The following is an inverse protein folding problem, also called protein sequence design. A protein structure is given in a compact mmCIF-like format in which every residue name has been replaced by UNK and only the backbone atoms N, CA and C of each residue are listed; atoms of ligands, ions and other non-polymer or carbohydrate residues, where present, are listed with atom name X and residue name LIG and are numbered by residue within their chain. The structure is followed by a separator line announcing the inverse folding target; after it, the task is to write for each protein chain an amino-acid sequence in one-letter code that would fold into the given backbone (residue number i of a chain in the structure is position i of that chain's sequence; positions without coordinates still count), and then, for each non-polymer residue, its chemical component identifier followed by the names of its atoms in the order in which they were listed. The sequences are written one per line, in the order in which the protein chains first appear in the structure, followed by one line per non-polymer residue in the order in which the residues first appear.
data_IF_765370412983
#
_entry.id   IF_765370412983
#
_cell.length_a   1.000
_cell.length_b   1.000
_cell.length_c   1.000
_cell.angle_alpha   90.00
_cell.angle_beta   90.00
_cell.angle_gamma   90.00
#
_symmetry.space_group_name_H-M   'P 1'
#
loop_
_entity.id
_entity.type
_entity.pdbx_description
1 polymer ?
#
# COMPACT_ATOMS: atom_id res chain seq x y z
N UNK A 1 -8.77 9.36 -11.66
CA UNK A 1 -8.17 10.02 -10.32
C UNK A 1 -6.41 9.16 -9.96
N UNK A 2 -6.72 8.20 -10.38
CA UNK A 2 -5.43 6.77 -10.36
C UNK A 2 -4.55 7.77 -11.20
N UNK A 3 -4.80 7.85 -12.48
CA UNK A 3 -3.61 8.00 -13.67
C UNK A 3 -3.26 9.07 -13.63
N UNK A 4 -2.78 10.23 -12.40
CA UNK A 4 -2.00 11.10 -11.86
C UNK A 4 -1.23 11.18 -10.75
N UNK A 5 -1.99 10.27 -9.82
CA UNK A 5 -0.52 9.21 -8.91
C UNK A 5 0.36 9.00 -9.43
N UNK A 6 0.45 8.22 -10.29
CA UNK A 6 1.65 7.40 -11.26
C UNK A 6 2.39 8.13 -12.11
N UNK A 7 2.13 9.74 -12.58
CA UNK A 7 2.93 10.58 -13.04
C UNK A 7 3.66 11.23 -12.11
N UNK A 8 3.46 11.55 -10.94
CA UNK A 8 3.75 12.29 -10.15
C UNK A 8 5.15 11.60 -9.03
N UNK A 9 4.69 9.97 -9.17
CA UNK A 9 6.23 9.46 -8.17
C UNK A 9 7.63 9.96 -8.27
N UNK A 10 8.09 10.39 -9.18
CA UNK A 10 9.05 10.15 -9.60
C UNK A 10 10.31 10.86 -9.71
N UNK A 11 10.35 12.43 -8.92
CA UNK A 11 11.46 12.76 -8.89
C UNK A 11 12.93 12.12 -8.32
N UNK A 12 13.32 11.29 -8.67
CA UNK A 12 14.12 10.44 -7.41
C UNK A 12 15.77 11.22 -8.13
N UNK A 13 16.30 11.90 -7.32
CA UNK A 13 17.52 11.72 -7.03
C UNK A 13 18.41 10.93 -6.54
N UNK A 14 18.48 9.88 -7.48
CA UNK A 14 19.06 7.91 -7.04
C UNK A 14 20.70 8.39 -8.19
N UNK A 15 20.17 8.98 -9.22
CA UNK A 15 21.76 9.53 -10.16
C UNK A 15 21.52 10.87 -10.56
N UNK A 16 22.47 11.90 -10.05
CA UNK A 16 22.18 13.06 -10.20
C UNK A 16 23.99 12.40 -11.61
N UNK A 17 23.34 13.05 -12.48
CA UNK A 17 24.38 12.65 -13.48
C UNK A 17 23.87 12.28 -15.05
N UNK A 18 22.67 12.34 -15.48
CA UNK A 18 22.29 11.78 -16.36
C UNK A 18 21.94 13.33 -17.40
N UNK A 19 22.85 14.01 -18.02
CA UNK A 19 22.26 14.34 -18.50
C UNK A 19 21.84 14.02 -20.01
N UNK A 20 20.99 13.96 -20.50
CA UNK A 20 20.58 13.38 -22.15
C UNK A 20 21.29 13.86 -23.11
N UNK A 21 22.52 13.52 -23.02
CA UNK A 21 23.35 13.32 -24.85
C UNK A 21 22.39 12.40 -25.76
N UNK A 22 21.83 12.76 -26.00
CA UNK A 22 20.97 12.08 -27.33
C UNK A 22 21.66 11.03 -28.64
N UNK A 23 22.90 10.79 -28.16
CA UNK A 23 23.47 10.40 -28.85
C UNK A 23 24.53 9.04 -28.98
N UNK A 24 23.76 7.70 -27.18
CA UNK A 24 24.18 7.23 -27.08
C UNK A 24 24.12 5.84 -27.70
N UNK A 25 24.99 4.80 -28.64
CA UNK A 25 24.70 3.90 -29.41
C UNK A 25 23.15 3.30 -28.91
N UNK A 26 21.98 3.00 -29.75
CA UNK A 26 21.06 2.19 -29.25
C UNK A 26 21.50 0.56 -29.13
N UNK A 27 21.48 0.44 -27.95
CA UNK A 27 21.70 -1.10 -27.59
C UNK A 27 20.75 -1.70 -28.42
N UNK A 28 22.12 -2.54 -29.44
CA UNK A 28 20.81 -3.92 -30.68
C UNK A 28 20.32 -5.01 -29.49
N UNK A 29 19.23 -5.19 -29.67
CA UNK A 29 18.61 -6.37 -28.99
C UNK A 29 19.31 -7.84 -29.30
N UNK A 30 19.88 -8.27 -28.94
CA UNK A 30 20.88 -9.52 -28.87
C UNK A 30 20.15 -10.63 -29.89
N UNK A 31 18.54 -10.46 -29.51
CA UNK A 31 17.33 -10.99 -30.33
C UNK A 31 16.89 -10.37 -31.53
N UNK A 32 17.57 -10.56 -33.44
CA UNK A 32 16.13 -9.57 -33.93
C UNK A 32 15.05 -9.90 -33.51
N UNK A 33 14.06 -8.67 -34.13
CA UNK A 33 13.14 -8.48 -34.04
C UNK A 33 12.39 -9.63 -34.96
N UNK A 34 11.73 -10.45 -35.09
CA UNK A 34 11.28 -11.56 -35.88
C UNK A 34 9.82 -11.09 -36.40
N UNK A 35 9.64 -10.74 -37.23
CA UNK A 35 8.15 -10.18 -38.00
C UNK A 35 7.91 -11.39 -38.94
N UNK A 36 6.63 -11.83 -38.33
CA UNK A 36 6.09 -13.29 -39.03
C UNK A 36 5.51 -13.15 -40.36
N UNK A 37 5.47 -11.39 -40.90
CA UNK A 37 4.96 -11.21 -42.17
C UNK A 37 5.74 -10.85 -43.29
N UNK A 38 6.93 -10.61 -42.98
CA UNK A 38 8.49 -10.48 -44.01
C UNK A 38 8.21 -8.85 -43.53
N UNK A 39 7.44 -8.03 -43.33
CA UNK A 39 7.73 -6.34 -43.49
C UNK A 39 8.86 -5.65 -42.03
N UNK A 40 9.87 -5.25 -42.61
CA UNK A 40 10.74 -5.21 -41.54
C UNK A 40 9.95 -3.67 -40.42
N UNK A 41 10.00 -3.53 -39.24
CA UNK A 41 9.31 -2.99 -38.13
C UNK A 41 9.77 -1.45 -38.17
N UNK A 42 8.20 -1.01 -38.10
CA UNK A 42 8.30 0.12 -38.37
C UNK A 42 8.63 0.87 -36.89
N UNK A 43 8.18 0.29 -35.72
CA UNK A 43 8.85 0.73 -34.09
C UNK A 43 9.13 -0.84 -33.82
N UNK A 44 9.87 -0.54 -32.73
CA UNK A 44 9.76 -1.52 -31.77
C UNK A 44 9.23 -1.22 -30.58
N UNK A 45 8.77 -2.14 -30.03
CA UNK A 45 8.01 -1.64 -29.10
C UNK A 45 9.02 -2.59 -27.88
N UNK A 46 9.39 -1.48 -26.99
CA UNK A 46 10.19 -1.50 -25.67
C UNK A 46 9.50 -1.35 -24.19
N UNK A 47 9.84 -2.46 -23.29
CA UNK A 47 9.04 -2.42 -21.89
C UNK A 47 10.26 -1.47 -21.26
N UNK A 48 9.46 -0.24 -20.45
CA UNK A 48 10.24 0.76 -20.35
C UNK A 48 10.73 0.63 -19.01
N UNK A 49 12.17 0.93 -18.99
CA UNK A 49 12.75 0.55 -17.49
C UNK A 49 13.82 1.74 -17.39
N UNK A 50 13.43 3.02 -16.70
CA UNK A 50 14.72 4.24 -16.36
C UNK A 50 14.52 4.82 -15.79
N UNK A 51 14.65 3.96 -13.97
CA UNK A 51 15.06 4.44 -12.57
C UNK A 51 16.00 5.84 -12.78
N UNK A 52 16.35 6.24 -13.05
CA UNK A 52 17.03 8.11 -13.46
C UNK A 52 15.96 8.65 -14.25
N UNK A 53 15.41 8.86 -15.10
CA UNK A 53 13.65 9.32 -14.93
C UNK A 53 12.81 8.98 -14.91
N UNK A 54 12.80 7.75 -13.53
CA UNK A 54 11.83 7.28 -12.96
C UNK A 54 10.71 6.94 -13.67
N UNK A 55 10.97 6.21 -14.08
CA UNK A 55 9.99 4.74 -14.91
C UNK A 55 10.52 3.78 -14.88
N UNK A 56 9.88 2.84 -13.60
CA UNK A 56 9.92 1.53 -13.41
C UNK A 56 8.71 1.10 -13.02
N UNK A 57 8.48 -0.47 -13.30
CA UNK A 57 7.31 -0.92 -12.89
C UNK A 57 6.86 -0.70 -11.04
N UNK A 58 5.90 -0.33 -11.11
CA UNK A 58 4.75 -0.06 -9.65
C UNK A 58 4.02 -1.20 -9.45
N UNK A 59 3.83 -1.79 -7.90
CA UNK A 59 4.99 -1.17 -7.28
C UNK A 59 6.31 -1.59 -7.33
N UNK A 60 7.02 -1.43 -7.13
CA UNK A 60 8.82 -1.83 -6.95
C UNK A 60 9.88 -1.50 -5.78
N UNK A 61 10.35 -2.66 -5.27
CA UNK A 61 11.32 -2.13 -3.96
C UNK A 61 12.13 -1.41 -4.23
N UNK A 62 12.55 -1.13 -5.43
CA UNK A 62 13.60 0.24 -5.85
C UNK A 62 12.91 1.28 -4.74
N UNK A 63 11.89 1.46 -4.22
CA UNK A 63 11.39 2.43 -3.94
C UNK A 63 11.32 2.60 -1.94
N UNK A 64 12.45 1.08 -1.71
CA UNK A 64 12.90 0.47 -0.43
C UNK A 64 13.96 1.19 -0.17
N UNK A 65 14.82 1.41 -1.35
CA UNK A 65 16.67 1.69 -1.35
C UNK A 65 16.92 2.88 -0.45
N UNK A 66 17.64 3.07 0.24
CA UNK A 66 18.11 4.29 1.23
C UNK A 66 16.89 4.07 2.45
N UNK A 67 16.33 3.38 2.92
CA UNK A 67 15.44 3.40 3.93
C UNK A 67 16.40 2.95 5.15
N UNK A 68 16.04 3.63 6.27
CA UNK A 68 16.33 3.38 7.55
C UNK A 68 16.00 3.09 8.85
N UNK A 69 14.15 2.58 7.98
CA UNK A 69 13.57 2.35 8.71
C UNK A 69 12.56 1.28 8.48
N UNK A 70 12.72 0.76 7.25
CA UNK A 70 12.00 -0.45 6.63
C UNK A 70 10.21 -0.32 5.89
N UNK A 71 10.71 1.12 5.82
CA UNK A 71 9.63 2.16 5.28
C UNK A 71 9.88 2.31 3.74
N UNK A 72 8.85 2.56 3.25
CA UNK A 72 9.55 2.94 1.72
C UNK A 72 10.24 4.39 1.63
N UNK A 73 10.79 4.70 1.06
CA UNK A 73 11.25 5.85 0.72
C UNK A 73 11.77 6.89 -0.62
N UNK A 74 10.57 7.16 -1.22
CA UNK A 74 9.85 7.48 -1.99
C UNK A 74 10.59 9.31 -1.91
N UNK A 75 11.31 9.72 -2.45
CA UNK A 75 11.87 11.17 -2.58
C UNK A 75 10.82 11.76 -2.73
N UNK A 76 10.66 12.88 -1.68
CA UNK A 76 9.70 13.93 -1.33
C UNK A 76 10.52 15.33 -1.38
N UNK A 77 10.02 16.36 -2.35
CA UNK A 77 10.50 17.80 -1.82
C UNK A 77 11.10 17.81 -0.63
N UNK A 78 9.51 17.91 0.44
CA UNK A 78 9.15 18.48 1.76
C UNK A 78 8.52 17.18 2.24
N UNK A 79 9.52 16.40 3.33
CA UNK A 79 8.32 15.32 4.13
C UNK A 79 7.84 15.69 5.29
N UNK A 80 7.66 16.82 5.29
CA UNK A 80 6.79 17.57 6.58
C UNK A 80 5.30 18.09 5.93
N UNK A 81 5.25 17.80 4.47
CA UNK A 81 4.12 18.21 3.58
C UNK A 81 2.68 16.77 3.77
N UNK A 82 2.21 16.39 4.58
CA UNK A 82 1.20 15.81 4.82
C UNK A 82 0.11 15.54 3.66
N UNK A 83 0.15 17.05 3.30
CA UNK A 83 -1.04 16.98 2.36
C UNK A 83 -0.38 16.19 0.93
N UNK A 84 0.78 15.93 0.89
CA UNK A 84 1.60 15.18 -0.42
C UNK A 84 1.17 13.35 -0.04
N UNK A 85 0.18 12.83 -0.83
CA UNK A 85 0.11 11.40 -0.69
C UNK A 85 1.45 10.49 -0.28
N UNK A 86 2.43 11.45 -1.17
CA UNK A 86 4.28 10.33 -1.24
C UNK A 86 4.53 10.50 0.08
N UNK A 87 3.85 11.70 0.96
CA UNK A 87 4.75 11.47 2.73
C UNK A 87 4.13 10.47 3.39
N UNK A 88 2.58 10.03 3.15
CA UNK A 88 1.92 9.47 3.68
C UNK A 88 2.09 7.70 2.91
N UNK A 89 2.86 7.78 1.83
CA UNK A 89 3.42 6.48 1.42
C UNK A 89 4.28 5.90 2.11
N UNK A 90 5.16 7.24 2.42
CA UNK A 90 6.75 6.58 3.28
C UNK A 90 6.54 6.10 4.40
N UNK A 91 5.38 6.53 4.96
CA UNK A 91 4.88 5.47 6.40
C UNK A 91 4.50 3.96 6.37
N UNK A 92 4.70 3.30 5.03
CA UNK A 92 4.16 1.96 4.91
C UNK A 92 5.49 1.30 4.98
N UNK A 93 5.38 0.17 5.31
CA UNK A 93 6.55 -1.08 5.45
C UNK A 93 6.28 -2.04 4.09
N UNK A 94 5.61 -1.52 3.02
CA UNK A 94 5.32 -2.35 1.72
C UNK A 94 4.46 -1.95 0.67
N UNK A 95 4.11 -2.60 0.05
CA UNK A 95 2.68 -2.06 -0.61
C UNK A 95 1.48 -2.90 -0.52
N UNK A 96 0.33 -2.26 -0.81
CA UNK A 96 -0.77 -3.06 -1.03
C UNK A 96 -0.87 -4.69 -1.57
N UNK A 97 -1.57 -5.57 -0.87
CA UNK A 97 -1.08 -7.03 -1.61
C UNK A 97 -2.43 -7.08 -2.22
N UNK A 98 -3.18 -6.30 -2.66
CA UNK A 98 -4.56 -6.34 -3.85
C UNK A 98 -4.58 -5.27 -5.04
N UNK A 99 -3.47 -4.40 -4.90
CA UNK A 99 -3.02 -3.32 -5.63
C UNK A 99 -2.71 -4.19 -7.27
N UNK A 100 -3.03 -3.62 -8.31
CA UNK A 100 -2.80 -4.10 -9.41
C UNK A 100 -1.29 -3.27 -10.09
N UNK A 101 -0.77 -4.21 -10.30
CA UNK A 101 1.05 -4.06 -10.78
C UNK A 101 0.71 -3.67 -12.06
N UNK A 102 1.79 -2.14 -12.42
CA UNK A 102 1.81 -2.11 -13.41
C UNK A 102 3.29 -2.15 -14.53
N UNK A 103 3.51 -1.98 -15.45
CA UNK A 103 4.47 -1.80 -16.27
C UNK A 103 4.20 -1.07 -17.57
N UNK A 104 4.72 0.14 -18.33
CA UNK A 104 4.71 0.74 -19.40
C UNK A 104 5.45 -0.07 -20.43
N UNK A 105 5.26 0.58 -21.58
CA UNK A 105 5.82 0.41 -23.64
C UNK A 105 5.96 1.70 -23.90
N UNK A 106 6.89 1.54 -24.65
CA UNK A 106 7.48 2.73 -25.82
C UNK A 106 6.27 2.84 -26.86
N UNK A 107 5.51 2.27 -27.12
CA UNK A 107 4.57 2.61 -27.75
C UNK A 107 2.86 2.46 -27.86
N UNK A 108 1.99 3.03 -27.75
CA UNK A 108 0.57 2.28 -27.60
C UNK A 108 0.11 1.96 -28.63
N UNK A 109 -1.24 1.03 -28.83
CA UNK A 109 -2.47 0.60 -28.94
C UNK A 109 -2.58 1.12 -30.65
N UNK A 110 -2.61 1.70 -31.05
CA UNK A 110 -3.01 2.62 -32.15
C UNK A 110 -2.66 2.27 -33.49
N UNK A 111 -1.03 1.92 -33.64
CA UNK A 111 -1.14 1.47 -35.00
C UNK A 111 0.39 0.24 -34.13
N UNK A 112 1.05 0.24 -33.51
CA UNK A 112 2.13 -0.48 -33.19
C UNK A 112 1.73 -1.11 -31.35
N UNK A 113 0.55 -1.09 -30.98
CA UNK A 113 0.33 -1.40 -29.52
C UNK A 113 0.85 -3.00 -29.10
N UNK A 114 0.93 -3.05 -28.16
CA UNK A 114 0.91 -4.51 -27.68
C UNK A 114 -0.39 -5.81 -28.24
N UNK A 115 0.13 -7.05 -28.62
CA UNK A 115 -1.14 -7.83 -28.58
C UNK A 115 -1.15 -8.26 -27.31
N UNK A 116 -2.60 -7.98 -27.23
CA UNK A 116 -3.48 -8.78 -25.65
C UNK A 116 -3.38 -10.09 -26.10
N UNK A 117 -3.61 -11.07 -26.83
CA UNK A 117 -3.49 -11.88 -26.91
C UNK A 117 -2.36 -12.76 -26.23
N UNK A 118 -0.98 -11.77 -26.35
CA UNK A 118 0.18 -12.00 -25.77
C UNK A 118 0.50 -12.22 -24.74
N UNK A 119 -0.44 -11.41 -23.91
CA UNK A 119 -0.51 -11.42 -22.25
C UNK A 119 -0.80 -13.02 -21.89
N UNK A 120 -0.49 -14.00 -21.53
CA UNK A 120 -0.56 -15.32 -20.85
C UNK A 120 0.45 -15.84 -20.36
N UNK A 121 0.16 -17.34 -19.51
CA UNK A 121 1.01 -17.72 -18.45
C UNK A 121 2.52 -17.73 -19.16
N UNK A 122 2.64 -18.16 -20.43
CA UNK A 122 4.12 -17.73 -21.10
C UNK A 122 5.03 -17.19 -21.06
N UNK A 123 4.24 -15.56 -20.98
CA UNK A 123 5.17 -14.36 -21.08
C UNK A 123 4.95 -12.97 -19.86
N UNK A 124 3.90 -13.45 -19.12
CA UNK A 124 3.83 -12.88 -18.01
C UNK A 124 3.68 -13.82 -16.95
N UNK A 125 5.05 -14.27 -16.26
CA UNK A 125 5.04 -14.82 -14.95
C UNK A 125 5.24 -14.04 -13.64
N UNK A 126 4.80 -14.58 -12.22
CA UNK A 126 4.99 -14.49 -11.53
C UNK A 126 5.21 -15.19 -10.09
N UNK A 127 6.63 -14.77 -9.58
CA UNK A 127 6.77 -15.76 -8.48
C UNK A 127 6.84 -15.66 -6.90
N UNK A 128 6.41 -15.68 -5.85
CA UNK A 128 6.90 -15.56 -4.54
C UNK A 128 8.23 -16.05 -4.23
N UNK A 129 8.71 -15.34 -3.79
CA UNK A 129 10.31 -15.13 -4.08
C UNK A 129 10.71 -14.46 -2.11
N UNK A 130 12.25 -15.19 -1.96
CA UNK A 130 13.07 -15.11 -1.05
C UNK A 130 13.72 -13.88 -1.40
N UNK A 131 13.97 -12.91 0.01
CA UNK A 131 15.35 -11.84 -0.65
C UNK A 131 16.27 -12.25 0.66
N UNK A 132 17.39 -11.32 0.07
CA UNK A 132 18.31 -11.30 1.30
C UNK A 132 17.84 -10.47 2.17
N UNK A 133 16.92 -9.27 2.31
CA UNK A 133 17.02 -8.21 2.79
C UNK A 133 15.87 -7.56 2.07
N UNK A 134 15.09 -6.68 3.09
CA UNK A 134 13.92 -5.44 2.64
C UNK A 134 14.43 -4.95 1.09
N UNK A 135 14.00 -4.85 -0.57
CA UNK A 135 15.08 -4.47 -0.79
C UNK A 135 16.37 -5.05 -1.44
N UNK A 136 16.00 -6.29 -0.77
CA UNK A 136 17.98 -6.90 -1.43
C UNK A 136 17.59 -7.72 -2.45
N UNK A 137 18.69 -8.42 -3.26
CA UNK A 137 18.50 -9.60 -4.31
C UNK A 137 17.61 -10.36 -4.17
N UNK A 138 17.16 -11.50 -4.84
CA UNK A 138 16.14 -12.31 -4.82
C UNK A 138 17.64 -13.71 -4.66
N UNK A 139 16.84 -14.67 -3.39
CA UNK A 139 17.98 -15.85 -2.80
C UNK A 139 16.91 -16.99 -3.44
N UNK A 140 16.21 -17.43 -3.94
CA UNK A 140 15.16 -18.52 -4.23
C UNK A 140 13.93 -18.08 -4.84
N UNK A 141 13.44 -19.16 -5.35
CA UNK A 141 11.80 -18.81 -5.69
C UNK A 141 10.71 -19.87 -5.09
N UNK A 142 9.38 -19.38 -4.00
CA UNK A 142 9.38 -20.52 -3.07
C UNK A 142 8.43 -20.76 -3.99
N UNK A 143 7.31 -20.13 -4.74
CA UNK A 143 6.34 -21.07 -5.81
C UNK A 143 6.37 -20.00 -7.01
N UNK A 144 5.62 -20.34 -7.92
CA UNK A 144 4.89 -19.53 -8.88
C UNK A 144 3.64 -19.58 -8.57
N UNK A 145 2.93 -18.12 -9.43
CA UNK A 145 1.72 -18.18 -9.10
C UNK A 145 0.70 -18.57 -10.41
N UNK A 146 -0.22 -18.94 -9.88
CA UNK A 146 -0.82 -19.32 -11.04
C UNK A 146 -1.83 -18.54 -12.16
N UNK A 147 -1.80 -17.80 -13.61
CA UNK A 147 -2.03 -17.11 -13.95
C UNK A 147 -3.51 -17.52 -14.54
N UNK A 148 -4.56 -16.80 -13.99
CA UNK A 148 -5.97 -16.92 -14.38
C UNK A 148 -6.88 -17.48 -13.48
N UNK A 149 -5.90 -17.68 -12.11
CA UNK A 149 -6.21 -18.11 -10.75
C UNK A 149 -6.18 -17.25 -9.29
N UNK A 150 -4.46 -17.13 -9.50
CA UNK A 150 -4.22 -16.00 -8.27
C UNK A 150 -3.91 -14.63 -9.30
N UNK A 151 -3.86 -14.87 -10.97
CA UNK A 151 -3.50 -13.11 -11.35
C UNK A 151 -3.90 -13.19 -12.51
N UNK A 152 -4.38 -12.41 -13.04
CA UNK A 152 -4.19 -12.06 -14.55
C UNK A 152 -3.25 -10.66 -15.39
N UNK A 153 -2.90 -10.96 -16.13
CA UNK A 153 -2.41 -9.99 -17.28
C UNK A 153 -3.18 -9.10 -18.39
N UNK A 154 -3.49 -7.94 -18.61
CA UNK A 154 -3.79 -7.37 -19.90
C UNK A 154 -3.82 -5.90 -19.77
N UNK A 155 -3.52 -5.20 -20.91
CA UNK A 155 -4.17 -3.98 -21.11
C UNK A 155 -4.58 -3.02 -19.93
N UNK A 156 -4.10 -2.10 -19.86
CA UNK A 156 -4.55 -1.22 -18.47
C UNK A 156 -5.81 -0.51 -18.76
N UNK A 157 -7.11 -0.79 -18.97
CA UNK A 157 -8.26 0.13 -18.84
C UNK A 157 -8.27 1.48 -18.74
N UNK A 158 -7.35 1.61 -17.87
CA UNK A 158 -7.45 3.34 -17.67
C UNK A 158 -6.30 4.08 -18.11
N UNK A 159 -5.82 3.23 -18.66
CA UNK A 159 -4.27 3.86 -20.12
C UNK A 159 -5.04 3.93 -21.36
N UNK A 160 -5.84 5.34 -21.60
CA UNK A 160 -6.41 5.15 -23.06
C UNK A 160 -5.26 5.77 -24.23
N UNK A 161 -4.03 5.23 -23.94
CA UNK A 161 -2.63 5.26 -24.72
C UNK A 161 -2.37 3.70 -25.04
N UNK A 162 -2.63 2.70 -24.28
CA UNK A 162 -2.78 1.00 -24.49
C UNK A 162 -1.10 1.01 -24.46
N UNK A 163 -0.01 2.09 -23.31
CA UNK A 163 0.69 1.20 -23.35
C UNK A 163 1.62 0.70 -21.86
N UNK A 164 0.43 0.79 -21.20
CA UNK A 164 0.05 0.12 -19.71
C UNK A 164 0.25 -1.43 -19.53
N UNK A 165 0.56 -2.12 -19.52
CA UNK A 165 0.69 -3.57 -18.88
C UNK A 165 -0.17 -3.91 -17.37
N UNK A 166 -1.24 -4.26 -17.02
CA UNK A 166 -1.37 -4.34 -15.68
C UNK A 166 -1.23 -5.75 -15.06
N UNK A 167 -0.78 -6.40 -13.87
CA UNK A 167 -1.04 -7.63 -13.87
C UNK A 167 -2.51 -7.28 -12.55
N UNK A 168 -3.28 -7.79 -12.74
CA UNK A 168 -3.85 -8.14 -11.64
C UNK A 168 -3.76 -9.45 -10.59
N UNK A 169 -3.62 -9.22 -9.44
CA UNK A 169 -4.16 -9.96 -8.42
C UNK A 169 -5.68 -10.55 -8.11
N UNK A 170 -6.10 -11.81 -8.65
CA UNK A 170 -7.48 -11.91 -7.90
C UNK A 170 -7.60 -12.58 -6.96
N UNK A 171 -5.92 -12.60 -5.91
CA UNK A 171 -6.57 -12.79 -4.27
C UNK A 171 -5.73 -11.82 -3.58
N UNK A 172 -6.42 -11.41 -2.32
CA UNK A 172 -5.06 -10.83 -1.96
C UNK A 172 -4.05 -11.85 -1.94
N UNK A 173 -3.03 -10.57 -1.91
CA UNK A 173 -1.33 -11.83 -1.79
C UNK A 173 -0.98 -11.58 -0.38
N UNK A 174 -0.13 -12.42 0.28
CA UNK A 174 0.01 -12.83 1.83
C UNK A 174 1.14 -11.00 2.21
N UNK A 175 0.81 -10.90 3.22
CA UNK A 175 1.35 -9.74 4.10
C UNK A 175 3.19 -10.26 4.06
N UNK A 176 3.60 -8.82 3.68
CA UNK A 176 5.36 -9.38 4.45
C UNK A 176 6.03 -10.18 3.73
N UNK A 177 5.34 -10.61 2.33
CA UNK A 177 5.81 -11.46 1.60
C UNK A 177 6.31 -10.93 0.01
N UNK A 178 7.36 -11.04 -0.56
CA UNK A 178 7.90 -10.62 -2.16
C UNK A 178 7.37 -11.46 -3.24
N UNK A 179 7.13 -10.75 -4.07
CA UNK A 179 6.90 -11.41 -5.26
C UNK A 179 7.80 -10.53 -6.82
N UNK A 180 8.13 -11.52 -7.38
CA UNK A 180 9.06 -11.10 -8.77
C UNK A 180 8.00 -11.46 -9.80
N UNK A 181 7.71 -10.25 -10.55
CA UNK A 181 6.88 -10.22 -11.95
C UNK A 181 8.56 -10.80 -13.16
N UNK A 182 8.11 -11.52 -13.98
CA UNK A 182 9.13 -11.39 -15.38
C UNK A 182 8.33 -11.39 -16.81
N UNK A 183 8.86 -10.77 -17.43
CA UNK A 183 8.00 -10.25 -18.58
C UNK A 183 9.24 -10.59 -19.70
N UNK A 184 8.55 -11.68 -20.69
CA UNK A 184 9.07 -12.39 -21.47
C UNK A 184 9.13 -11.31 -23.26
N UNK A 185 10.21 -11.81 -23.85
CA UNK A 185 10.24 -11.77 -25.77
C UNK A 185 8.86 -12.09 -26.29
N UNK A 186 8.28 -13.26 -25.67
CA UNK A 186 7.45 -13.90 -26.46
C UNK A 186 5.56 -12.71 -26.51
N UNK A 187 6.48 -11.56 -25.57
CA UNK A 187 5.07 -10.31 -25.29
C UNK A 187 5.50 -9.64 -26.88
N UNK A 188 4.29 -9.67 -27.91
CA UNK A 188 4.43 -9.16 -29.27
C UNK A 188 3.57 -7.91 -29.93
N UNK A 189 3.85 -7.02 -30.44
CA UNK A 189 3.19 -5.96 -31.18
C UNK A 189 1.97 -6.50 -31.95
N UNK A 190 0.94 -5.63 -32.70
CA UNK A 190 -0.04 -5.79 -33.54
C UNK A 190 0.70 -6.35 -34.69
N UNK A 191 1.86 -6.06 -34.94
CA UNK A 191 2.44 -6.50 -36.31
C UNK A 191 3.17 -7.69 -36.08
N UNK A 192 3.33 -8.65 -34.84
CA UNK A 192 4.15 -9.48 -34.23
C UNK A 192 5.32 -9.26 -34.35
N UNK A 193 6.06 -8.37 -34.23
CA UNK A 193 7.44 -8.21 -33.08
C UNK A 193 7.93 -8.37 -31.76
N UNK A 194 8.74 -9.23 -31.69
CA UNK A 194 8.83 -9.22 -30.28
C UNK A 194 9.48 -7.53 -29.51
N UNK A 195 8.69 -7.77 -27.99
CA UNK A 195 8.98 -6.71 -27.42
C UNK A 195 10.30 -6.68 -27.02
N UNK A 196 11.25 -5.57 -26.66
CA UNK A 196 12.93 -6.13 -26.10
C UNK A 196 12.74 -4.80 -25.03
N UNK A 197 13.65 -5.32 -23.99
CA UNK A 197 14.18 -4.65 -23.14
C UNK A 197 14.19 -3.34 -23.68
N UNK A 198 14.34 -2.47 -22.40
CA UNK A 198 14.83 -1.02 -22.25
C UNK A 198 16.21 -1.26 -22.35
N UNK A 199 16.96 -0.21 -22.92
CA UNK A 199 18.37 -0.19 -23.13
C UNK A 199 19.07 0.14 -21.20
N UNK A 200 18.62 0.61 -20.58
CA UNK A 200 19.04 0.48 -18.98
C UNK A 200 18.61 -0.93 -18.65
N UNK A 201 17.89 -1.42 -18.54
CA UNK A 201 17.31 -2.73 -18.05
C UNK A 201 18.63 -4.08 -19.20
N UNK A 202 18.85 -3.45 -20.15
CA UNK A 202 19.68 -4.60 -21.41
C UNK A 202 21.27 -4.20 -20.58
N UNK A 203 21.60 -3.41 -20.49
CA UNK A 203 22.89 -2.78 -19.38
C UNK A 203 22.49 -3.76 -17.83
N UNK A 204 21.69 -4.01 -17.62
CA UNK A 204 21.52 -4.71 -16.32
C UNK A 204 21.90 -6.02 -16.01
N UNK A 205 20.97 -6.31 -17.44
CA UNK A 205 21.33 -7.78 -17.74
C UNK A 205 22.44 -8.38 -17.72
N UNK A 206 23.93 -7.62 -17.91
CA UNK A 206 25.12 -8.31 -18.08
C UNK A 206 25.35 -8.90 -17.23
N UNK A 207 26.40 -9.68 -17.60
CA UNK A 207 26.83 -10.83 -16.43
C UNK A 207 28.07 -9.97 -15.92
N UNK A 208 28.72 -9.58 -16.68
CA UNK A 208 30.06 -8.72 -16.88
C UNK A 208 29.85 -7.51 -15.57
N UNK A 209 30.57 -7.10 -14.26
CA UNK A 209 30.68 -6.36 -14.08
C UNK A 209 30.55 -4.83 -14.91
N UNK A 210 30.03 -3.80 -14.32
CA UNK A 210 30.06 -2.54 -15.21
C UNK A 210 31.30 -1.81 -14.98
N UNK A 211 32.06 -2.12 -13.80
CA UNK A 211 33.34 -1.24 -13.20
C UNK A 211 34.21 -2.33 -13.18
N UNK A 212 35.24 -1.85 -12.75
CA UNK A 212 36.95 -2.45 -12.88
C UNK A 212 37.29 -2.57 -11.18
N UNK A 213 36.65 -1.76 -10.14
CA UNK A 213 36.86 -1.86 -8.82
C UNK A 213 35.30 -1.63 -8.27
N UNK A 214 35.38 -2.18 -6.69
CA UNK A 214 34.38 -1.25 -6.12
C UNK A 214 34.16 -0.20 -5.94
N UNK A 215 32.89 0.62 -6.35
CA UNK A 215 32.74 2.06 -6.34
C UNK A 215 33.48 2.33 -4.62
N UNK A 216 34.21 3.47 -5.00
CA UNK A 216 34.65 4.03 -3.45
C UNK A 216 33.61 4.71 -2.79
N UNK A 217 33.84 4.77 -1.58
CA UNK A 217 32.94 5.71 -0.53
C UNK A 217 33.14 6.62 -0.75
N UNK A 218 32.50 7.33 -1.78
CA UNK A 218 32.58 8.46 -1.89
C UNK A 218 32.21 9.46 -2.80
N UNK A 219 31.63 8.67 -4.09
CA UNK A 219 31.63 8.54 -4.98
C UNK A 219 32.26 7.98 -6.38
N UNK A 220 31.65 7.79 -7.37
CA UNK A 220 32.35 7.17 -8.89
C UNK A 220 32.76 8.33 -9.10
N UNK A 221 34.35 8.43 -8.71
CA UNK A 221 34.79 9.89 -9.66
C UNK A 221 35.87 10.16 -10.78
N UNK A 222 36.40 8.16 -10.67
CA UNK A 222 37.46 8.02 -11.52
C UNK A 222 37.44 6.92 -12.99
N UNK A 223 37.66 7.64 -14.13
CA UNK A 223 36.98 7.41 -15.07
C UNK A 223 37.55 6.16 -15.91
N UNK A 224 38.78 5.30 -15.24
CA UNK A 224 39.07 4.37 -15.09
C UNK A 224 38.07 3.27 -14.94
N UNK A 225 36.92 3.71 -14.23
CA UNK A 225 36.56 2.53 -13.58
C UNK A 225 35.25 1.78 -14.33
N UNK A 226 34.91 2.57 -15.23
CA UNK A 226 34.10 1.82 -16.35
C UNK A 226 34.91 1.14 -17.29
N UNK A 227 34.29 -0.39 -17.12
CA UNK A 227 34.38 -1.16 -17.99
C UNK A 227 33.90 -1.01 -19.53
N UNK A 228 33.03 -0.50 -20.30
CA UNK A 228 32.31 -0.30 -21.09
C UNK A 228 32.34 1.05 -21.28
N UNK A 229 33.91 1.85 -22.29
CA UNK A 229 33.85 2.88 -23.28
C UNK A 229 32.42 3.79 -23.80
N UNK A 230 32.00 3.42 -23.78
CA UNK A 230 30.17 3.40 -24.46
C UNK A 230 29.51 4.20 -23.10
N UNK A 231 29.83 3.92 -22.11
CA UNK A 231 29.25 4.19 -21.09
C UNK A 231 29.59 4.97 -20.19
N UNK A 232 29.34 6.13 -19.84
CA UNK A 232 29.87 7.44 -18.74
C UNK A 232 29.94 6.43 -17.33
N UNK A 233 30.91 6.94 -16.87
CA UNK A 233 31.97 6.40 -15.58
C UNK A 233 30.30 6.38 -14.26
N UNK A 234 30.24 7.72 -14.26
CA UNK A 234 28.97 7.64 -13.35
C UNK A 234 27.58 7.39 -13.50
N UNK A 235 27.67 6.44 -14.80
CA UNK A 235 26.34 5.81 -15.33
C UNK A 235 26.80 4.37 -14.58
N UNK A 236 27.87 3.79 -15.03
CA UNK A 236 28.26 2.58 -15.08
C UNK A 236 27.82 1.93 -12.96
N UNK A 237 28.74 3.40 -12.42
CA UNK A 237 28.85 3.19 -10.68
C UNK A 237 27.48 3.36 -10.40
N UNK A 238 26.23 3.60 -10.83
CA UNK A 238 25.14 4.06 -10.45
C UNK A 238 23.97 2.58 -11.03
N UNK A 239 24.47 2.08 -12.55
CA UNK A 239 24.12 1.01 -12.72
C UNK A 239 24.38 -0.44 -12.17
N UNK A 240 25.68 -0.35 -11.63
CA UNK A 240 26.27 -1.70 -11.27
C UNK A 240 25.61 -2.68 -9.64
N UNK A 241 25.23 -1.27 -8.94
CA UNK A 241 23.82 -1.86 -7.62
C UNK A 241 22.51 -2.80 -8.46
N UNK A 242 21.75 -1.81 -9.45
CA UNK A 242 20.71 -2.30 -10.35
C UNK A 242 21.09 -3.78 -11.01
N UNK A 243 22.27 -4.01 -11.83
CA UNK A 243 23.00 -5.25 -12.00
C UNK A 243 23.08 -6.22 -11.36
N UNK A 244 23.38 -6.07 -10.29
CA UNK A 244 23.97 -7.13 -9.45
C UNK A 244 22.09 -7.57 -8.82
N UNK A 245 21.32 -6.51 -8.84
CA UNK A 245 19.72 -6.82 -8.31
C UNK A 245 19.07 -7.72 -9.25
N UNK A 246 19.29 -6.78 -10.76
CA UNK A 246 18.48 -7.36 -12.08
C UNK A 246 19.20 -8.95 -12.03
N UNK A 247 20.61 -9.47 -11.99
CA UNK A 247 21.17 -10.65 -12.25
C UNK A 247 20.52 -11.65 -11.19
N UNK A 248 20.06 -11.26 -9.72
CA UNK A 248 19.35 -12.08 -8.54
C UNK A 248 18.14 -12.57 -9.20
N UNK A 249 17.33 -11.62 -9.94
CA UNK A 249 16.25 -12.00 -10.73
C UNK A 249 16.18 -12.68 -11.70
N UNK A 250 17.38 -12.89 -12.28
CA UNK A 250 17.45 -13.47 -13.74
C UNK A 250 18.01 -15.00 -13.58
N UNK A 251 18.67 -15.17 -12.19
CA UNK A 251 19.04 -16.49 -11.86
C UNK A 251 17.32 -17.28 -11.61
N UNK A 252 16.84 -16.61 -10.25
CA UNK A 252 15.93 -16.81 -10.17
C UNK A 252 14.76 -17.21 -11.28
N UNK A 253 14.35 -16.81 -12.30
CA UNK A 253 14.07 -16.87 -13.64
C UNK A 253 14.53 -18.19 -14.40
N UNK A 254 15.64 -18.19 -14.24
CA UNK A 254 16.52 -19.47 -15.15
C UNK A 254 15.80 -20.29 -14.24
N UNK A 255 16.21 -20.42 -12.60
CA UNK A 255 15.91 -21.51 -11.89
C UNK A 255 14.07 -22.56 -12.39
N UNK A 256 13.67 -21.30 -13.08
CA UNK A 256 12.28 -21.88 -13.18
C UNK A 256 11.89 -21.75 -14.86
N UNK A 257 12.95 -22.11 -15.84
CA UNK A 257 13.02 -22.78 -17.12
C UNK A 257 12.97 -21.12 -18.17
N UNK A 258 12.71 -19.76 -17.49
CA UNK A 258 13.10 -18.76 -18.09
C UNK A 258 14.29 -18.47 -18.75
N UNK A 259 15.04 -18.54 -19.66
CA UNK A 259 16.78 -17.82 -20.37
C UNK A 259 16.68 -16.41 -20.18
N UNK A 260 17.50 -16.18 -19.78
CA UNK A 260 18.16 -14.70 -19.63
C UNK A 260 17.82 -13.73 -20.53
N UNK A 261 18.21 -14.29 -22.03
CA UNK A 261 18.02 -13.81 -23.28
C UNK A 261 16.16 -13.16 -23.49
N UNK A 262 15.49 -14.07 -23.27
CA UNK A 262 14.09 -13.65 -23.08
C UNK A 262 13.19 -12.93 -22.28
N UNK A 263 13.69 -12.39 -21.08
CA UNK A 263 13.62 -11.20 -19.78
C UNK A 263 13.71 -10.45 -20.55
N UNK A 264 12.53 -9.30 -20.83
CA UNK A 264 12.78 -8.03 -21.72
C UNK A 264 12.55 -6.53 -19.87
N UNK A 265 12.07 -7.68 -19.10
CA UNK A 265 12.05 -6.89 -17.36
C UNK A 265 11.42 -7.62 -16.78
N UNK A 266 11.80 -7.74 -15.13
CA UNK A 266 12.13 -7.73 -14.06
C UNK A 266 11.77 -7.30 -12.82
N UNK A 267 10.96 -7.52 -11.87
CA UNK A 267 10.90 -6.48 -10.41
C UNK A 267 10.44 -7.17 -9.36
N UNK A 268 10.47 -6.71 -8.46
CA UNK A 268 10.06 -7.57 -7.48
C UNK A 268 9.54 -5.93 -6.25
N UNK A 269 8.51 -6.67 -5.93
CA UNK A 269 7.54 -5.91 -4.93
C UNK A 269 7.19 -6.49 -3.67
N UNK A 270 7.31 -5.98 -2.30
CA UNK A 270 7.03 -6.48 -1.17
C UNK A 270 5.63 -5.95 -0.58
N UNK A 271 4.88 -6.64 -0.07
CA UNK A 271 3.38 -6.81 0.56
C UNK A 271 3.76 -6.05 2.04
N UNK A 272 2.90 -4.86 2.32
CA UNK A 272 3.11 -4.37 3.75
C UNK A 272 1.93 -5.47 4.46
N UNK A 273 3.02 -4.99 6.01
CA UNK A 273 1.91 -5.32 6.99
C UNK A 273 0.86 -5.06 7.06
N UNK A 274 -0.47 -6.31 7.26
CA UNK A 274 -1.70 -5.84 7.71
C UNK A 274 -2.20 -6.03 8.91
N UNK A 275 -1.76 -6.89 9.82
CA UNK A 275 -2.06 -7.49 10.90
C UNK A 275 -1.23 -6.90 12.51
N UNK A 276 0.12 -6.93 11.66
CA UNK A 276 1.36 -6.81 13.45
C UNK A 276 1.25 -5.79 14.27
N UNK A 277 0.79 -4.64 13.23
CA UNK A 277 0.22 -3.11 14.67
C UNK A 277 -0.92 -3.51 15.14
N UNK A 278 -2.06 -4.11 14.45
CA UNK A 278 -3.35 -4.46 14.90
C UNK A 278 -3.17 -5.18 15.91
N UNK A 279 -2.76 -6.22 15.85
CA UNK A 279 -2.50 -7.71 16.96
C UNK A 279 -1.53 -7.08 18.22
N UNK A 280 -0.75 -6.11 18.12
CA UNK A 280 0.13 -5.36 19.16
C UNK A 280 -1.19 -4.58 19.93
N UNK A 281 -1.81 -3.69 19.18
CA UNK A 281 -2.33 -3.07 19.77
C UNK A 281 -3.80 -4.24 20.59
N UNK A 282 -3.79 -4.97 19.94
CA UNK A 282 -4.88 -6.08 21.12
C UNK A 282 -4.46 -6.80 22.02
N UNK A 283 -3.25 -6.72 22.14
CA UNK A 283 -2.23 -7.62 22.91
C UNK A 283 -2.10 -6.34 24.31
N UNK A 284 -2.31 -5.34 23.95
CA UNK A 284 -2.24 -4.18 25.18
C UNK A 284 -3.47 -3.78 25.30
N UNK A 285 -4.64 -4.30 24.79
CA UNK A 285 -5.65 -3.54 25.10
C UNK A 285 -6.32 -4.61 26.60
N UNK A 286 -7.31 -4.25 27.22
CA UNK A 286 -7.61 -4.94 27.97
C UNK A 286 -9.33 -4.64 28.63
N UNK A 287 -10.54 -5.25 29.04
CA UNK A 287 -11.45 -4.68 29.10
C UNK A 287 -11.84 -3.79 29.85
N UNK A 288 -12.42 -2.79 28.99
CA UNK A 288 -12.89 -1.44 30.13
C UNK A 288 -14.20 -1.41 30.39
N UNK A 289 -14.36 -1.44 32.24
CA UNK A 289 -15.64 -0.65 32.36
C UNK A 289 -16.27 0.04 31.55
N UNK A 290 -17.76 -0.18 31.26
CA UNK A 290 -18.94 0.90 30.43
C UNK A 290 -19.58 1.12 31.91
N UNK A 291 -20.13 2.36 31.37
CA UNK A 291 -21.71 2.80 32.29
C UNK A 291 -22.61 3.16 31.72
N UNK A 292 -23.68 1.86 30.93
CA UNK A 292 -24.77 2.09 30.58
C UNK A 292 -25.94 2.15 31.38
N UNK A 293 -27.03 2.78 30.90
CA UNK A 293 -27.82 3.00 31.44
C UNK A 293 -29.50 3.09 30.56
N UNK A 294 -30.28 2.24 30.89
CA UNK A 294 -31.55 2.25 30.12
C UNK A 294 -32.02 3.72 29.53
N UNK A 295 -32.87 4.12 28.68
CA UNK A 295 -33.07 5.21 28.33
C UNK A 295 -34.86 4.87 28.55
N UNK A 296 -35.68 4.00 29.21
CA UNK A 296 -37.10 3.88 28.49
C UNK A 296 -37.17 3.58 27.59
N UNK A 297 -36.72 3.56 26.43
CA UNK A 297 -37.18 3.81 24.80
C UNK A 297 -36.83 2.55 24.77
N UNK A 298 -38.06 1.78 23.30
CA UNK A 298 -37.90 0.38 22.74
C UNK A 298 -37.60 1.05 21.63
N UNK A 299 -37.08 0.12 20.26
CA UNK A 299 -36.93 0.37 19.08
C UNK A 299 -37.71 1.79 18.47
N UNK A 300 -39.03 0.93 18.80
CA UNK A 300 -40.34 1.25 18.34
C UNK A 300 -40.21 3.02 18.67
N UNK A 301 -40.38 3.41 19.92
CA UNK A 301 -40.01 4.67 20.09
C UNK A 301 -39.37 5.47 19.77
N UNK A 302 -37.93 5.14 19.32
CA UNK A 302 -36.79 6.12 18.65
C UNK A 302 -37.31 5.76 17.35
N UNK A 303 -38.12 4.70 16.86
CA UNK A 303 -38.47 5.35 14.93
C UNK A 303 -39.82 4.42 14.98
N UNK A 304 -41.29 4.96 14.94
CA UNK A 304 -42.50 4.20 14.47
C UNK A 304 -42.44 3.15 13.63
N UNK A 305 -41.33 3.21 12.96
CA UNK A 305 -41.19 2.40 12.01
C UNK A 305 -40.75 0.55 12.27
N UNK A 306 -40.15 1.02 13.64
CA UNK A 306 -39.51 -0.27 13.72
C UNK A 306 -40.12 -0.87 14.51
N UNK A 307 -40.33 -2.49 14.92
CA UNK A 307 -40.48 -2.96 15.93
C UNK A 307 -39.79 -2.77 17.24
N UNK A 308 -40.91 -3.16 18.72
CA UNK A 308 -40.66 -2.59 19.94
C UNK A 308 -39.85 -4.10 20.37
N UNK A 309 -38.90 -4.95 19.82
CA UNK A 309 -38.09 -5.91 20.17
C UNK A 309 -36.44 -5.70 20.69
N UNK A 310 -36.41 -5.12 21.08
CA UNK A 310 -35.42 -4.13 21.64
C UNK A 310 -35.48 -3.27 22.76
N UNK A 311 -34.76 -2.70 23.44
CA UNK A 311 -34.75 -1.68 24.48
C UNK A 311 -33.47 -1.53 24.66
N UNK A 312 -33.49 0.30 24.32
CA UNK A 312 -32.16 1.39 24.25
C UNK A 312 -31.74 1.44 25.40
N UNK A 313 -30.33 1.63 25.15
CA UNK A 313 -29.13 1.98 26.53
C UNK A 313 -28.28 2.59 25.92
N UNK A 314 -27.81 3.66 26.85
CA UNK A 314 -26.71 4.56 26.53
C UNK A 314 -25.98 4.64 27.46
N UNK A 315 -24.87 5.13 27.31
CA UNK A 315 -23.99 5.28 28.14
C UNK A 315 -22.42 5.50 27.51
N UNK A 316 -21.14 5.15 28.31
CA UNK A 316 -20.08 5.27 27.73
C UNK A 316 -18.78 4.45 28.19
N UNK A 317 -17.79 4.06 27.47
CA UNK A 317 -16.60 3.54 27.49
C UNK A 317 -15.40 4.20 27.45
N UNK A 318 -14.33 3.98 28.64
CA UNK A 318 -13.22 4.49 28.65
C UNK A 318 -12.11 4.34 27.99
N UNK A 319 -11.91 4.49 26.77
CA UNK A 319 -10.85 3.60 25.77
C UNK A 319 -9.43 4.55 25.77
N UNK A 320 -8.25 3.50 25.13
CA UNK A 320 -6.90 4.26 24.93
C UNK A 320 -6.90 5.33 23.94
N UNK A 321 -6.53 6.26 23.39
CA UNK A 321 -6.36 7.01 22.18
C UNK A 321 -5.21 7.01 22.12
N UNK A 322 -5.43 7.08 20.66
CA UNK A 322 -3.51 7.07 19.76
C UNK A 322 -3.44 8.50 19.23
N UNK A 323 -4.38 8.84 18.33
CA UNK A 323 -4.36 10.30 17.95
C UNK A 323 -4.37 11.93 19.44
N UNK A 324 -3.68 12.94 18.66
CA UNK A 324 -4.29 13.96 19.72
C UNK A 324 -5.50 14.05 20.29
N UNK A 325 -6.27 14.75 21.44
CA UNK A 325 -7.30 14.98 21.15
C UNK A 325 -7.12 17.00 21.67
N UNK A 326 -8.24 17.45 21.54
CA UNK A 326 -8.02 19.13 22.13
C UNK A 326 -7.84 18.92 23.51
N UNK A 327 -6.73 20.04 24.01
CA UNK A 327 -6.77 19.64 25.40
C UNK A 327 -7.65 21.28 26.60
N UNK A 328 -8.06 22.09 25.26
CA UNK A 328 -8.70 23.04 25.78
C UNK A 328 -9.73 23.92 24.96
N UNK A 329 -10.49 25.19 24.96
CA UNK A 329 -11.59 24.68 24.43
C UNK A 329 -10.96 25.79 22.91
N UNK A 330 -9.60 26.71 22.72
CA UNK A 330 -9.23 27.29 21.78
C UNK A 330 -8.73 26.16 20.66
N UNK A 331 -8.33 25.21 20.69
CA UNK A 331 -8.29 23.73 20.35
C UNK A 331 -9.56 23.77 19.60
N UNK A 332 -9.14 23.89 17.77
CA UNK A 332 -10.07 23.15 16.99
C UNK A 332 -10.09 21.83 16.52
N UNK A 333 -10.87 20.57 16.55
CA UNK A 333 -11.64 19.74 15.61
C UNK A 333 -9.97 19.19 14.69
N UNK A 334 -9.57 20.21 13.82
CA UNK A 334 -8.19 20.42 13.42
C UNK A 334 -7.12 19.43 13.90
N UNK A 335 -6.71 19.57 14.98
CA UNK A 335 -6.04 18.80 15.77
C UNK A 335 -5.93 17.32 15.49
N UNK A 336 -7.20 16.93 15.85
CA UNK A 336 -7.31 15.49 15.16
C UNK A 336 -6.98 15.16 14.03
N UNK A 337 -7.03 15.89 12.86
CA UNK A 337 -7.09 15.76 11.76
C UNK A 337 -5.83 15.74 11.05
N UNK A 338 -4.66 16.47 12.03
CA UNK A 338 -3.24 16.86 11.39
C UNK A 338 -2.42 15.44 12.67
N UNK A 339 -3.07 14.56 13.09
CA UNK A 339 -2.44 13.55 13.85
C UNK A 339 -2.41 12.09 13.10
N UNK A 340 -1.80 11.05 13.51
CA UNK A 340 -1.62 10.02 12.94
C UNK A 340 -1.36 8.76 14.00
N UNK A 341 -1.30 8.07 14.08
CA UNK A 341 -0.64 6.84 15.23
C UNK A 341 0.97 6.80 14.97
N UNK A 342 1.54 6.81 16.15
CA UNK A 342 3.09 6.91 15.90
C UNK A 342 3.44 6.01 16.56
N UNK A 343 4.56 5.02 16.46
CA UNK A 343 5.06 4.48 17.14
C UNK A 343 6.22 5.84 18.19
N UNK A 344 6.58 4.91 19.09
CA UNK A 344 7.86 5.51 20.09
C UNK A 344 9.11 5.16 19.45
N UNK A 345 9.68 6.68 19.13
CA UNK A 345 10.93 6.42 18.68
C UNK A 345 11.62 5.45 18.74
N UNK A 346 12.42 5.12 17.94
CA UNK A 346 13.25 4.03 17.72
C UNK A 346 13.08 2.57 18.14
N UNK A 347 11.59 2.57 18.72
CA UNK A 347 11.60 1.31 19.65
C UNK A 347 10.64 -0.10 19.30
N UNK A 348 11.90 -0.50 18.19
CA UNK A 348 12.21 -1.64 17.19
C UNK A 348 12.08 -2.85 18.08
N UNK A 349 10.83 -4.18 17.91
CA UNK A 349 10.77 -5.06 18.59
C UNK A 349 11.98 -5.98 17.72
N UNK A 350 12.68 -7.06 18.89
CA UNK A 350 13.38 -8.10 18.61
C UNK A 350 12.82 -8.75 17.30
N UNK A 351 13.87 -9.33 16.02
CA UNK A 351 15.14 -8.78 16.13
C UNK A 351 15.49 -7.60 15.20
N UNK A 352 14.69 -6.91 15.06
CA UNK A 352 15.28 -5.24 14.20
C UNK A 352 15.55 -4.38 15.01
N UNK A 353 15.44 -4.54 16.22
CA UNK A 353 16.39 -3.39 17.39
C UNK A 353 17.76 -3.91 17.48
N UNK A 354 18.08 -4.60 16.69
CA UNK A 354 19.56 -5.18 16.26
C UNK A 354 20.33 -4.54 15.11
N UNK A 355 19.53 -3.97 14.12
CA UNK A 355 19.95 -3.93 12.94
C UNK A 355 20.53 -2.78 12.89
N UNK A 356 20.23 -1.63 13.78
CA UNK A 356 20.43 -0.36 13.63
C UNK A 356 20.17 0.67 12.47
N UNK A 357 18.92 0.29 12.85
CA UNK A 357 17.54 1.35 12.42
C UNK A 357 17.63 2.67 12.98
N UNK A 358 16.51 3.56 12.24
CA UNK A 358 16.82 5.22 12.65
C UNK A 358 16.57 5.05 14.12
N UNK A 359 16.94 5.93 15.00
CA UNK A 359 16.69 5.76 16.33
C UNK A 359 15.20 6.75 16.70
N UNK A 360 15.31 7.59 15.50
CA UNK A 360 14.35 8.39 15.48
C UNK A 360 13.18 8.35 14.63
N UNK A 361 12.69 7.54 14.32
CA UNK A 361 11.37 7.23 13.16
C UNK A 361 10.52 6.47 14.34
N UNK A 362 9.48 7.58 13.60
CA UNK A 362 7.92 7.07 14.40
C UNK A 362 6.78 6.31 13.40
N UNK A 363 7.24 5.62 12.66
CA UNK A 363 6.72 5.18 11.61
C UNK A 363 6.42 3.61 12.38
N UNK A 364 4.91 3.31 11.93
CA UNK A 364 4.51 1.87 12.48
C UNK A 364 4.58 1.09 11.63
N UNK A 365 4.79 0.15 12.19
CA UNK A 365 5.26 -0.85 11.31
C UNK A 365 5.46 -2.65 11.64
N UNK A 366 5.76 -3.79 11.04
CA UNK A 366 6.24 -4.48 11.69
C UNK A 366 7.17 -4.78 12.51
N UNK A 367 8.05 -4.07 12.33
CA UNK A 367 9.16 -3.85 13.29
C UNK A 367 9.38 -3.11 14.51
N UNK A 368 8.21 -2.07 14.37
CA UNK A 368 7.88 -1.13 15.45
C UNK A 368 6.15 -1.07 15.57
N UNK A 369 5.70 -2.28 16.00
CA UNK A 369 4.23 -2.21 15.95
C UNK A 369 3.38 -1.32 16.82
N UNK A 370 4.10 -1.14 18.11
CA UNK A 370 3.39 -0.45 19.20
C UNK A 370 3.12 0.60 18.94
N UNK A 371 1.51 1.33 18.88
CA UNK A 371 1.43 3.11 18.54
C UNK A 371 1.34 3.90 20.16
N UNK A 372 1.93 4.61 20.20
CA UNK A 372 1.75 5.57 21.70
C UNK A 372 1.03 6.00 21.98
N UNK A 373 0.41 5.63 23.44
CA UNK A 373 -1.26 5.82 23.59
C UNK A 373 -0.82 7.25 24.05
N UNK A 374 -1.62 8.32 23.53
CA UNK A 374 -1.59 9.76 24.29
C UNK A 374 -2.74 10.05 25.06
N UNK A 375 -3.87 9.73 24.98
CA UNK A 375 -4.60 9.71 26.24
C UNK A 375 -5.48 8.23 26.23
N UNK A 376 -6.84 8.52 27.61
CA UNK A 376 -7.90 7.70 27.36
C UNK A 376 -8.88 8.86 27.10
N UNK A 377 -10.06 8.37 25.91
CA UNK A 377 -11.10 8.79 25.64
C UNK A 377 -12.22 8.52 26.62
N UNK A 378 -12.99 9.12 27.24
CA UNK A 378 -14.51 8.51 27.46
C UNK A 378 -15.18 8.93 26.15
N UNK A 379 -15.77 7.46 25.71
CA UNK A 379 -16.89 7.27 24.67
C UNK A 379 -17.88 7.22 24.28
N UNK A 380 -18.94 7.64 23.67
CA UNK A 380 -20.21 7.50 24.02
C UNK A 380 -20.50 6.21 23.55
N UNK A 381 -21.12 5.81 24.54
CA UNK A 381 -21.92 4.23 23.76
C UNK A 381 -23.27 4.49 23.29
N UNK A 382 -24.42 3.70 21.91
CA UNK A 382 -25.37 3.03 21.92
C UNK A 382 -25.12 1.63 21.80
N UNK A 383 -26.24 0.87 23.11
CA UNK A 383 -26.23 -0.35 23.05
C UNK A 383 -28.18 -0.98 22.70
N UNK A 384 -28.18 -1.66 22.33
CA UNK A 384 -29.89 -2.17 21.90
C UNK A 384 -29.37 -3.51 22.64
N UNK A 385 -30.67 -4.13 23.37
CA UNK A 385 -30.90 -5.43 23.94
C UNK A 385 -31.97 -6.54 23.50
N UNK A 386 -31.97 -7.59 22.98
CA UNK A 386 -32.94 -8.24 23.16
C UNK A 386 -34.18 -7.53 24.33
N UNK A 387 -35.58 -7.42 24.21
CA UNK A 387 -36.53 -7.62 25.10
C UNK A 387 -37.30 -8.87 25.34
N UNK A 388 -38.40 -9.01 25.97
CA UNK A 388 -39.82 -9.97 26.20
C UNK A 388 -40.30 -10.07 24.70
N UNK A 389 -40.34 -8.75 23.73
CA UNK A 389 -41.55 -8.71 22.51
C UNK A 389 -40.10 -9.40 21.31
N UNK A 390 -39.24 -9.36 21.82
CA UNK A 390 -38.27 -10.57 20.80
C UNK A 390 -38.26 -12.31 20.50
N UNK A 391 -39.48 -12.36 21.48
CA UNK A 391 -39.76 -13.60 21.88
C UNK A 391 -38.30 -14.49 21.78
N UNK A 392 -36.86 -14.30 21.74
CA UNK A 392 -35.65 -14.78 22.59
C UNK A 392 -35.46 -14.86 23.89
N UNK A 393 -35.02 -16.05 24.11
CA UNK A 393 -34.20 -16.28 25.51
C UNK A 393 -32.92 -16.13 25.64
N UNK A 394 -32.78 -15.27 27.00
CA UNK A 394 -31.28 -14.81 27.03
C UNK A 394 -30.43 -16.12 27.33
N UNK A 395 -29.41 -16.01 26.72
CA UNK A 395 -28.46 -17.73 27.02
C UNK A 395 -27.39 -16.83 28.40
N UNK A 396 -27.40 -18.13 29.38
CA UNK A 396 -26.67 -17.90 30.65
C UNK A 396 -25.75 -16.96 30.67
N UNK A 397 -24.93 -17.06 29.37
CA UNK A 397 -23.22 -16.20 28.85
C UNK A 397 -24.09 -14.58 28.72
N UNK A 398 -24.91 -14.39 28.78
CA UNK A 398 -25.69 -13.12 28.29
C UNK A 398 -25.69 -13.21 26.22
N UNK A 399 -26.44 -11.93 26.08
CA UNK A 399 -26.56 -11.83 24.86
C UNK A 399 -25.15 -12.15 23.79
N UNK A 400 -25.27 -12.90 22.83
CA UNK A 400 -24.36 -12.39 21.69
C UNK A 400 -24.28 -10.91 21.42
N UNK A 401 -23.33 -10.37 21.12
CA UNK A 401 -23.20 -8.71 21.02
C UNK A 401 -22.38 -8.77 19.20
N UNK A 402 -23.02 -8.35 18.38
CA UNK A 402 -22.40 -7.60 17.58
C UNK A 402 -21.87 -6.37 17.59
N UNK A 403 -20.62 -5.56 17.11
CA UNK A 403 -20.34 -4.83 17.13
C UNK A 403 -20.32 -3.63 15.90
N UNK A 404 -21.15 -2.85 15.50
CA UNK A 404 -21.56 -1.63 14.94
C UNK A 404 -20.86 -0.66 14.54
N UNK A 405 -20.05 -0.34 13.58
CA UNK A 405 -18.86 0.68 12.99
C UNK A 405 -19.50 1.68 12.03
N UNK A 406 -20.20 2.92 12.22
CA UNK A 406 -21.04 3.45 11.23
C UNK A 406 -19.94 3.90 10.50
N UNK A 407 -20.14 4.42 9.22
CA UNK A 407 -19.25 5.17 8.19
C UNK A 407 -19.57 6.27 8.53
N UNK A 408 -18.03 6.77 7.19
CA UNK A 408 -18.18 8.37 7.32
C UNK A 408 -19.23 9.50 7.32
N UNK A 409 -19.05 10.33 7.95
CA UNK A 409 -20.22 11.52 8.08
C UNK A 409 -21.74 11.07 9.32
N UNK A 410 -21.54 9.85 9.57
CA UNK A 410 -22.66 9.32 10.34
C UNK A 410 -22.28 9.12 11.72
N UNK A 411 -23.02 8.05 12.40
CA UNK A 411 -22.64 8.32 14.05
C UNK A 411 -23.79 6.96 14.50
N UNK A 412 -23.29 6.77 16.06
CA UNK A 412 -23.53 5.82 16.32
C UNK A 412 -25.13 4.90 16.56
N UNK A 413 -26.06 6.45 16.39
CA UNK A 413 -27.59 5.89 16.04
C UNK A 413 -27.66 5.00 14.82
N UNK A 414 -27.17 5.23 13.99
CA UNK A 414 -27.49 4.12 12.78
C UNK A 414 -27.17 2.61 13.19
N UNK A 415 -26.73 2.58 14.11
CA UNK A 415 -27.04 0.97 14.60
C UNK A 415 -28.61 0.57 14.73
N UNK A 416 -29.53 1.47 15.33
CA UNK A 416 -31.04 1.66 15.52
C UNK A 416 -31.09 0.76 14.03
N UNK A 417 -31.18 1.29 12.66
CA UNK A 417 -31.53 0.88 11.46
C UNK A 417 -31.25 -0.75 11.10
N UNK A 418 -30.95 -1.61 11.90
CA UNK A 418 -30.27 -2.65 11.68
C UNK A 418 -30.98 -3.58 13.03
N UNK A 419 -30.76 -2.94 14.37
CA UNK A 419 -30.88 -3.61 15.88
C UNK A 419 -32.08 -4.00 15.61
N UNK A 420 -33.44 -4.40 14.82
CA UNK A 420 -34.47 -5.19 15.02
C UNK A 420 -34.04 -6.03 14.24
N UNK A 421 -33.46 -6.61 13.28
CA UNK A 421 -33.03 -7.51 12.45
C UNK A 421 -32.29 -8.88 13.61
N UNK A 422 -30.98 -7.42 14.28
CA UNK A 422 -30.44 -8.88 15.37
C UNK A 422 -30.96 -8.82 16.42
N UNK A 423 -32.23 -7.92 17.21
CA UNK A 423 -32.65 -8.80 18.02
C UNK A 423 -33.90 -9.53 17.66
N UNK A 424 -34.16 -9.48 16.21
CA UNK A 424 -35.41 -10.84 16.40
C UNK A 424 -34.56 -12.25 16.15
N UNK A 425 -33.00 -12.38 16.01
CA UNK A 425 -32.35 -13.20 15.75
C UNK A 425 -31.73 -13.62 17.67
N UNK A 426 -31.37 -12.86 18.26
CA UNK A 426 -30.81 -12.80 19.85
C UNK A 426 -29.87 -12.43 19.67
N UNK A 427 -30.11 -11.02 19.22
CA UNK A 427 -28.01 -10.75 19.27
C UNK A 427 -28.42 -8.97 20.07
N UNK A 428 -27.47 -8.94 20.91
CA UNK A 428 -27.52 -7.03 21.05
C UNK A 428 -26.50 -6.69 20.05
N UNK A 429 -26.79 -5.26 19.98
CA UNK A 429 -25.97 -4.31 19.03
C UNK A 429 -25.06 -3.39 19.72
N UNK A 430 -24.06 -3.00 19.59
CA UNK A 430 -23.39 -1.97 20.87
C UNK A 430 -22.20 -1.30 19.69
N UNK A 431 -22.61 0.13 19.70
CA UNK A 431 -22.21 0.81 18.22
C UNK A 431 -21.14 2.11 19.44
N UNK A 432 -20.06 2.55 19.06
CA UNK A 432 -19.56 3.81 19.57
C UNK A 432 -19.42 4.88 18.58
N UNK A 433 -18.84 5.87 19.02
CA UNK A 433 -19.20 7.17 17.65
C UNK A 433 -17.12 7.19 17.49
N UNK A 434 -16.60 7.12 16.04
CA UNK A 434 -15.86 7.50 15.48
C UNK A 434 -15.04 8.98 15.79
N UNK A 435 -13.44 8.95 15.81
CA UNK A 435 -13.44 10.93 16.26
C UNK A 435 -13.87 11.62 15.15
N UNK A 436 -13.92 12.88 15.78
CA UNK A 436 -14.66 13.82 15.09
C UNK A 436 -16.03 13.63 14.55
N UNK A 437 -16.62 12.55 15.01
CA UNK A 437 -18.15 11.66 14.68
C UNK A 437 -19.06 12.02 15.66
N UNK A 438 -20.04 12.31 15.85
CA UNK A 438 -21.33 12.33 17.21
C UNK A 438 -22.48 13.02 16.88
N UNK A 439 -23.63 12.85 17.94
CA UNK A 439 -24.75 13.38 17.71
C UNK A 439 -24.67 14.47 18.38
N UNK A 440 -24.99 15.63 17.88
CA UNK A 440 -24.62 17.49 18.03
C UNK A 440 -25.40 17.78 18.70
N UNK A 441 -26.92 17.80 18.37
CA UNK A 441 -28.62 18.06 19.19
C UNK A 441 -28.58 18.11 20.16
N UNK A 442 -28.39 18.58 20.95
CA UNK A 442 -28.25 18.44 22.41
C UNK A 442 -30.12 18.29 23.00
N UNK A 443 -31.26 18.19 22.32
CA UNK A 443 -32.29 18.00 22.18
C UNK A 443 -32.32 16.17 21.96
N UNK A 444 -31.88 16.16 21.19
CA UNK A 444 -31.87 14.60 20.85
C UNK A 444 -31.40 13.34 22.06
N UNK A 445 -31.86 12.38 22.55
CA UNK A 445 -32.31 11.73 23.66
C UNK A 445 -30.95 10.75 23.69
N UNK A 446 -30.16 10.39 22.40
CA UNK A 446 -29.24 9.59 22.48
C UNK A 446 -27.71 10.90 22.68
N UNK A 447 -27.85 11.89 22.53
CA UNK A 447 -27.08 13.17 23.17
C UNK A 447 -25.74 12.83 24.33
N UNK A 448 -24.73 11.92 23.87
CA UNK A 448 -23.56 11.98 25.39
C UNK A 448 -22.85 12.90 24.55
N UNK A 449 -21.98 13.43 26.22
CA UNK A 449 -20.84 14.11 25.70
C UNK A 449 -19.93 13.40 25.95
N UNK A 450 -18.36 13.61 25.58
CA UNK A 450 -17.43 13.02 25.73
C UNK A 450 -16.76 13.72 26.78
N UNK A 451 -16.01 14.79 26.43
CA UNK A 451 -15.50 15.83 27.42
C UNK A 451 -15.81 17.22 27.51
N UNK A 452 -15.85 17.81 28.51
CA UNK A 452 -16.43 19.04 28.85
C UNK A 452 -15.50 20.11 27.65
N UNK A 453 -14.37 19.89 26.79
CA UNK A 453 -13.60 20.62 26.46
C UNK A 453 -14.42 20.86 24.57
N UNK A 454 -15.24 19.89 24.20
CA UNK A 454 -15.92 19.53 23.42
C UNK A 454 -17.73 20.46 23.69
N UNK A 455 -17.58 21.12 24.53
CA UNK A 455 -18.72 21.63 25.27
C UNK A 455 -19.63 23.31 24.83
N UNK A 456 -18.38 23.55 24.10
CA UNK A 456 -18.53 25.29 23.25
C UNK A 456 -18.76 25.06 22.14
N UNK A 457 -19.90 24.49 21.60
CA UNK A 457 -19.98 24.59 19.59
C UNK A 457 -19.30 23.99 19.20
N UNK A 458 -18.31 23.43 19.56
CA UNK A 458 -17.35 22.40 18.92
C UNK A 458 -18.08 20.97 19.10
N UNK A 459 -18.06 20.36 18.00
CA UNK A 459 -18.79 18.95 17.54
C UNK A 459 -18.39 17.94 17.85
N UNK A 460 -18.71 17.31 19.39
CA UNK A 460 -18.07 16.18 19.90
C UNK A 460 -18.11 15.14 18.83
N UNK A 461 -16.87 14.57 18.12
CA UNK A 461 -16.04 13.94 17.57
C UNK A 461 -16.84 13.85 16.36
N UNK A 462 -17.33 15.02 15.50
CA UNK A 462 -18.05 15.54 14.98
C UNK A 462 -16.63 15.25 13.80
N UNK A 463 -17.50 14.72 12.27
CA UNK A 463 -16.68 14.51 10.84
C UNK A 463 -16.86 16.03 10.52
N UNK A 464 -15.51 16.78 10.18
CA UNK A 464 -15.38 17.82 9.35
C UNK A 464 -14.08 17.00 8.02
N UNK A 465 -14.46 17.20 7.09
CA UNK A 465 -14.15 15.77 6.77
C UNK A 465 -12.76 16.44 5.45
N UNK A 466 -11.72 16.55 5.99
CA UNK A 466 -10.32 16.39 5.00
C UNK A 466 -10.31 14.89 4.23
N UNK A 467 -10.68 14.66 3.14
CA UNK A 467 -10.77 13.52 2.83
C UNK A 467 -9.55 12.74 2.28
N UNK A 468 -8.35 13.34 2.23
CA UNK A 468 -7.21 13.31 2.61
C UNK A 468 -6.24 12.70 3.85
N UNK A 469 -6.71 13.03 4.45
CA UNK A 469 -5.98 12.57 5.92
C UNK A 469 -6.95 11.38 6.88
N UNK A 470 -8.24 11.10 6.12
CA UNK A 470 -9.20 10.05 6.83
C UNK A 470 -9.28 9.03 6.15
#
# INVERSE_FOLDING_TARGET
MHTRLISLLVGCAIIAGCSSSSNAPRAVPTSPATNTNGTPPTAIVTARFDPAAGVIPFPNNLLLSGTTDLTLNIPVANPADFSNPQVALNALDGFSPIHPWSTSFSVGITTNGLLASTLNLNTVRVFQVSLTGPGGGVTGVVRELAFGVDFIAALSSVDATGRTLAIVPLRPLAQLTSYMAVLTTGITDVAGNNATPDTTYFLAKRTATLITAPAPTGGCTDPSVSTDPLLPRANACGLEPLRLLTNSHLVAAASRGIPRDDVIVSWVMTTQSISPVLAAVRSTVTPAATTLVPTGLTLQAANAALPPIADIFIGTIAMPYYLDAPTDAGQTPSIVLRTFWQARPGAYIPPFNAFGLSPTSTNLTFANPLPVRRSTQTIPVLLTVPNAASQRTRPAAGWPVVIYQHGITRNRSDALAIAATFASQGYAVIAIDLPLHGITDRANPFNIRNTPFFAAGARERTFDVDLVNN
#
